data_IF_432089251750
#
_entry.id   IF_432089251750
#
_cell.length_a   1.000
_cell.length_b   1.000
_cell.length_c   1.000
_cell.angle_alpha   90.00
_cell.angle_beta   90.00
_cell.angle_gamma   90.00
#
_symmetry.space_group_name_H-M   'P 1'
#
loop_
_entity.id
_entity.type
_entity.pdbx_description
1 polymer ?
#
# COMPACT_ATOMS: atom_id res chain seq x y z
N UNK A 1 -8.49 18.34 -46.02
CA UNK A 1 -9.23 17.45 -46.09
C UNK A 1 -9.30 17.20 -45.02
N UNK A 2 -11.03 17.30 -44.11
CA UNK A 2 -10.87 17.33 -42.94
C UNK A 2 -10.94 15.76 -42.27
N UNK A 3 -10.36 15.42 -41.19
CA UNK A 3 -10.60 14.33 -40.78
C UNK A 3 -11.65 13.42 -39.86
N UNK A 4 -12.35 12.38 -40.76
CA UNK A 4 -13.24 11.64 -40.39
C UNK A 4 -13.83 11.80 -38.79
N UNK A 5 -15.22 12.31 -38.51
CA UNK A 5 -15.56 12.39 -37.14
C UNK A 5 -15.04 11.33 -36.16
N UNK A 6 -15.14 9.90 -36.79
CA UNK A 6 -14.71 8.41 -36.16
C UNK A 6 -13.12 8.45 -35.58
N UNK A 7 -12.41 8.77 -36.18
CA UNK A 7 -11.44 9.26 -35.81
C UNK A 7 -11.00 10.01 -34.42
N UNK A 8 -11.99 11.11 -33.98
CA UNK A 8 -11.90 12.19 -32.96
C UNK A 8 -12.49 11.50 -31.74
N UNK A 9 -13.93 10.91 -32.15
CA UNK A 9 -14.58 9.86 -31.13
C UNK A 9 -13.69 8.92 -30.70
N UNK A 10 -13.08 7.94 -31.55
CA UNK A 10 -11.85 7.08 -30.87
C UNK A 10 -10.88 7.80 -30.01
N UNK A 11 -10.11 9.10 -30.39
CA UNK A 11 -9.05 9.59 -29.36
C UNK A 11 -9.69 10.46 -28.33
N UNK A 12 -11.04 10.90 -28.66
CA UNK A 12 -11.10 11.49 -27.15
C UNK A 12 -12.19 10.07 -26.19
N UNK A 13 -12.57 9.36 -26.46
CA UNK A 13 -12.40 8.03 -25.86
C UNK A 13 -11.27 7.17 -25.02
N UNK A 14 -9.94 6.90 -25.95
CA UNK A 14 -8.50 7.00 -25.25
C UNK A 14 -8.30 8.00 -24.39
N UNK A 15 -8.71 8.70 -24.17
CA UNK A 15 -8.52 10.00 -23.57
C UNK A 15 -9.07 10.39 -22.32
N UNK A 16 -10.75 10.22 -22.48
CA UNK A 16 -11.60 9.79 -21.16
C UNK A 16 -10.96 8.22 -20.49
N UNK A 17 -10.83 7.27 -20.39
CA UNK A 17 -10.57 6.34 -20.09
C UNK A 17 -9.18 6.61 -19.39
N UNK A 18 -8.33 7.00 -20.17
CA UNK A 18 -6.71 7.25 -19.22
C UNK A 18 -6.89 8.56 -18.16
N UNK A 19 -7.99 9.27 -18.40
CA UNK A 19 -8.08 9.82 -16.88
C UNK A 19 -8.67 9.44 -15.98
N UNK A 20 -9.31 8.06 -16.49
CA UNK A 20 -10.45 7.18 -15.73
C UNK A 20 -8.78 6.16 -14.25
N UNK A 21 -8.37 5.79 -15.72
CA UNK A 21 -7.08 4.88 -14.55
C UNK A 21 -6.50 5.87 -13.58
N UNK A 22 -5.83 7.44 -13.84
CA UNK A 22 -5.43 8.13 -12.73
C UNK A 22 -6.40 8.69 -11.90
N UNK A 23 -7.63 8.77 -12.24
CA UNK A 23 -8.41 9.11 -10.77
C UNK A 23 -8.98 8.02 -10.21
N UNK A 24 -8.78 6.85 -10.69
CA UNK A 24 -8.76 5.49 -9.22
C UNK A 24 -8.06 5.82 -7.94
N UNK A 25 -6.47 6.34 -8.48
CA UNK A 25 -5.82 6.98 -7.67
C UNK A 25 -6.28 7.92 -6.64
N UNK A 26 -7.53 8.77 -7.14
CA UNK A 26 -7.45 10.31 -6.62
C UNK A 26 -8.62 10.73 -6.04
N UNK A 27 -9.59 9.61 -5.97
CA UNK A 27 -11.13 9.94 -5.68
C UNK A 27 -11.20 9.13 -4.16
N UNK A 28 -10.89 10.10 -3.03
CA UNK A 28 -11.49 9.50 -2.01
C UNK A 28 -11.91 11.07 -1.43
N UNK A 29 -13.10 11.32 -0.55
CA UNK A 29 -13.31 12.54 -0.19
C UNK A 29 -12.82 13.21 1.22
N UNK A 30 -12.35 14.16 1.04
CA UNK A 30 -11.88 15.27 1.96
C UNK A 30 -12.60 14.92 3.05
N UNK A 31 -12.59 14.23 4.42
CA UNK A 31 -13.27 14.18 5.37
C UNK A 31 -12.77 14.87 6.48
N UNK A 32 -12.53 15.94 6.70
CA UNK A 32 -11.51 17.00 7.85
C UNK A 32 -11.91 16.69 9.04
N UNK A 33 -11.52 15.60 10.10
CA UNK A 33 -11.18 15.63 11.68
C UNK A 33 -10.63 16.35 11.83
N UNK A 34 -11.04 17.49 12.81
CA UNK A 34 -10.30 18.83 13.73
C UNK A 34 -10.01 17.59 14.82
N UNK A 35 -8.25 17.79 14.77
CA UNK A 35 -7.93 17.29 16.58
C UNK A 35 -7.57 18.27 17.35
N UNK A 36 -8.07 18.25 18.28
CA UNK A 36 -8.63 19.18 19.45
C UNK A 36 -7.21 18.86 20.10
N UNK A 37 -6.08 19.82 20.74
CA UNK A 37 -4.95 20.16 21.22
C UNK A 37 -4.99 19.62 22.80
N UNK A 38 -4.25 18.78 23.27
CA UNK A 38 -4.52 18.72 24.48
C UNK A 38 -2.98 18.66 25.36
N UNK A 39 -2.32 20.34 25.89
CA UNK A 39 -1.84 20.31 26.49
C UNK A 39 -1.19 19.91 28.06
N UNK A 40 -0.36 19.63 28.07
CA UNK A 40 0.18 19.56 29.77
C UNK A 40 1.52 18.56 29.70
N UNK A 41 2.72 18.56 30.20
CA UNK A 41 3.03 19.32 31.18
C UNK A 41 4.30 18.49 31.98
N UNK A 42 5.48 18.89 31.77
CA UNK A 42 6.79 19.12 32.42
C UNK A 42 7.34 17.90 33.10
N UNK A 43 8.31 17.50 33.10
CA UNK A 43 9.88 17.25 33.88
C UNK A 43 9.63 15.80 34.47
N UNK A 44 10.71 15.17 34.51
CA UNK A 44 11.76 14.93 35.50
C UNK A 44 12.99 13.62 34.98
N UNK A 45 14.20 14.37 35.01
CA UNK A 45 15.58 13.71 34.53
C UNK A 45 15.63 12.23 35.86
N UNK A 46 16.04 11.32 35.85
CA UNK A 46 17.15 10.50 36.47
C UNK A 46 17.52 9.68 35.61
N UNK A 47 19.07 9.67 35.62
CA UNK A 47 20.12 8.70 35.36
C UNK A 47 19.72 7.37 36.00
N UNK A 48 20.02 6.54 35.38
CA UNK A 48 20.34 5.80 35.81
C UNK A 48 20.77 4.16 34.80
N UNK A 49 22.21 3.78 35.38
CA UNK A 49 22.96 2.91 34.51
C UNK A 49 22.51 1.64 33.93
N UNK A 50 22.82 1.07 33.25
CA UNK A 50 23.19 -0.03 32.61
C UNK A 50 22.04 -1.49 32.83
N UNK A 51 21.49 -1.80 32.42
CA UNK A 51 21.27 -3.24 31.95
C UNK A 51 20.62 -3.75 30.48
N UNK A 52 21.55 -4.14 29.65
CA UNK A 52 21.51 -4.36 28.21
C UNK A 52 20.42 -6.09 28.74
N UNK A 53 19.10 -5.66 29.27
CA UNK A 53 17.80 -6.63 28.96
C UNK A 53 17.56 -6.59 27.52
N UNK A 54 18.74 -7.70 26.80
CA UNK A 54 17.88 -7.96 25.34
C UNK A 54 16.46 -8.37 25.72
N UNK A 55 15.43 -7.47 25.22
CA UNK A 55 14.55 -7.53 25.15
C UNK A 55 13.91 -8.56 24.26
N UNK A 56 14.18 -10.54 25.01
CA UNK A 56 13.20 -11.08 23.93
C UNK A 56 12.32 -10.55 23.25
N UNK A 57 12.39 -10.75 21.93
CA UNK A 57 11.38 -10.58 21.22
C UNK A 57 9.88 -11.07 21.17
N UNK A 58 8.82 -10.80 21.91
CA UNK A 58 7.68 -12.20 22.12
C UNK A 58 7.79 -12.75 20.49
N UNK A 59 8.54 -13.95 20.03
CA UNK A 59 7.96 -14.24 18.58
C UNK A 59 6.49 -14.58 18.40
N UNK A 60 6.30 -14.05 17.11
CA UNK A 60 4.76 -14.40 16.62
C UNK A 60 4.23 -15.54 16.74
N UNK A 61 3.28 -16.08 17.35
CA UNK A 61 2.89 -17.29 17.21
C UNK A 61 1.15 -16.98 16.78
N UNK A 62 0.33 -17.67 15.39
CA UNK A 62 -0.91 -17.51 15.18
C UNK A 62 -2.08 -18.22 16.11
N UNK A 63 -2.75 -17.22 16.53
CA UNK A 63 -3.65 -17.43 17.74
C UNK A 63 -5.04 -18.79 16.84
N UNK A 64 -5.85 -18.74 17.64
CA UNK A 64 -7.34 -19.49 17.12
C UNK A 64 -7.88 -18.75 16.23
N UNK A 65 -7.77 -17.39 16.15
CA UNK A 65 -8.12 -16.04 15.44
C UNK A 65 -7.56 -15.83 14.14
N UNK A 66 -7.58 -16.60 12.86
CA UNK A 66 -6.82 -16.30 12.16
C UNK A 66 -7.33 -14.70 11.48
N UNK A 67 -8.47 -14.19 11.74
CA UNK A 67 -8.41 -12.64 11.33
C UNK A 67 -7.97 -12.11 12.57
N UNK A 68 -8.13 -11.91 13.56
CA UNK A 68 -7.06 -11.45 14.94
C UNK A 68 -5.84 -10.98 14.31
N UNK A 69 -5.06 -12.03 13.63
CA UNK A 69 -3.43 -12.33 13.42
C UNK A 69 -3.29 -11.50 12.57
N UNK A 70 -4.03 -11.46 11.45
CA UNK A 70 -3.88 -10.58 10.02
C UNK A 70 -4.22 -8.69 10.51
N UNK A 71 -5.13 -8.49 11.13
CA UNK A 71 -5.62 -7.10 11.56
C UNK A 71 -3.97 -6.97 12.43
N UNK A 72 -3.86 -7.53 13.23
CA UNK A 72 -2.80 -7.13 14.58
C UNK A 72 -1.45 -6.93 13.75
N UNK A 73 -0.88 -7.74 12.31
CA UNK A 73 -0.07 -7.39 11.37
C UNK A 73 0.25 -6.37 10.51
N UNK A 74 -1.42 -6.17 10.03
CA UNK A 74 -1.74 -4.81 9.13
C UNK A 74 -1.57 -3.71 10.29
N UNK A 75 -1.88 -3.61 11.65
CA UNK A 75 -2.16 -2.00 12.44
C UNK A 75 -0.24 -2.38 13.21
N UNK A 76 1.04 -3.36 13.15
CA UNK A 76 1.87 -2.76 12.91
C UNK A 76 2.51 -2.60 12.25
N UNK A 77 1.61 -2.44 11.23
CA UNK A 77 2.68 -1.49 10.11
C UNK A 77 2.99 0.44 10.19
N UNK A 78 1.82 0.83 11.24
CA UNK A 78 1.42 1.88 11.39
C UNK A 78 2.89 2.33 12.22
N UNK A 79 4.00 1.52 12.62
CA UNK A 79 5.08 1.78 13.73
C UNK A 79 6.36 0.88 13.49
N UNK A 80 6.17 0.05 12.34
CA UNK A 80 7.70 -0.50 11.49
C UNK A 80 8.06 0.34 10.92
N UNK A 81 8.15 1.54 10.65
CA UNK A 81 9.07 2.41 9.81
C UNK A 81 10.62 2.24 10.49
N UNK A 82 11.48 2.77 9.33
CA UNK A 82 11.02 2.88 7.78
C UNK A 82 11.07 1.34 7.38
N UNK A 83 10.34 1.19 6.64
CA UNK A 83 10.22 0.00 5.35
C UNK A 83 9.49 0.62 3.95
N UNK A 84 10.13 -0.46 3.47
CA UNK A 84 9.89 -0.31 1.98
C UNK A 84 8.45 -1.63 1.31
N UNK A 85 7.91 -1.45 0.29
CA UNK A 85 7.15 -2.24 -0.23
C UNK A 85 7.60 -2.48 -2.02
N UNK A 86 7.77 -3.64 -2.30
CA UNK A 86 7.89 -3.50 -3.52
C UNK A 86 6.60 -4.44 -3.95
N UNK A 87 5.64 -4.03 -5.10
CA UNK A 87 4.34 -4.87 -5.13
C UNK A 87 5.15 -4.77 -6.93
N UNK A 88 4.99 -5.93 -7.60
CA UNK A 88 4.72 -6.28 -8.90
C UNK A 88 2.89 -6.75 -9.37
N UNK A 89 2.67 -5.84 -10.01
CA UNK A 89 1.46 -6.21 -11.12
C UNK A 89 1.19 -6.97 -12.25
N UNK A 90 0.57 -7.94 -12.34
CA UNK A 90 0.84 -8.51 -13.83
C UNK A 90 -0.98 -8.49 -14.26
N UNK A 91 -1.30 -8.58 -15.52
CA UNK A 91 -2.57 -8.91 -16.28
C UNK A 91 -3.37 -10.04 -15.40
N UNK A 92 -4.32 -9.98 -14.81
CA UNK A 92 -4.96 -11.31 -15.18
C UNK A 92 -5.79 -12.14 -16.31
N UNK A 93 -5.43 -13.19 -16.07
CA UNK A 93 -6.21 -14.16 -18.00
C UNK A 93 -7.60 -14.14 -17.92
N UNK A 94 -8.19 -13.32 -16.38
CA UNK A 94 -10.05 -13.53 -16.62
C UNK A 94 -10.28 -12.37 -16.79
N UNK A 95 -9.50 -11.24 -16.40
CA UNK A 95 -10.49 -9.24 -16.75
C UNK A 95 -10.45 -9.37 -18.39
N UNK A 96 -11.94 -8.78 -18.78
CA UNK A 96 -11.73 -7.76 -19.70
C UNK A 96 -11.08 -6.80 -19.82
N UNK A 97 -10.30 -5.71 -18.85
CA UNK A 97 -9.70 -5.05 -18.75
C UNK A 97 -8.48 -5.56 -17.81
N UNK A 98 -7.46 -5.71 -18.77
CA UNK A 98 -6.20 -6.56 -17.65
C UNK A 98 -5.70 -4.63 -17.37
N UNK A 99 -4.94 -4.76 -16.24
CA UNK A 99 -4.17 -3.95 -15.56
C UNK A 99 -2.76 -3.80 -16.17
N UNK A 100 -2.24 -3.24 -16.46
CA UNK A 100 -0.86 -3.07 -17.31
C UNK A 100 0.24 -3.95 -16.49
N UNK A 101 1.00 -4.37 -17.10
CA UNK A 101 2.37 -5.18 -15.98
C UNK A 101 2.80 -3.55 -15.46
N UNK A 102 3.40 -3.86 -14.33
CA UNK A 102 4.15 -2.79 -13.86
C UNK A 102 4.66 -3.39 -12.51
N UNK A 103 5.72 -2.59 -12.31
CA UNK A 103 5.97 -2.33 -10.78
C UNK A 103 6.21 -1.26 -9.89
N UNK A 104 5.36 -1.31 -8.66
CA UNK A 104 5.35 0.03 -7.84
C UNK A 104 6.44 -0.45 -7.02
N UNK A 105 7.33 0.79 -6.04
CA UNK A 105 8.13 0.82 -5.14
C UNK A 105 7.51 2.24 -4.30
N UNK A 106 7.19 1.40 -2.82
CA UNK A 106 6.74 2.80 -1.77
C UNK A 106 7.32 2.42 -0.54
N UNK A 107 8.52 3.81 -0.48
CA UNK A 107 8.95 3.82 0.96
C UNK A 107 8.48 5.01 2.04
N UNK A 108 8.36 4.36 2.78
CA UNK A 108 8.03 4.96 4.25
C UNK A 108 8.84 5.38 4.87
N UNK A 109 9.37 6.09 5.06
CA UNK A 109 10.56 6.78 6.23
C UNK A 109 9.95 7.17 7.51
N UNK A 110 8.53 7.51 7.37
CA UNK A 110 7.13 7.78 8.36
C UNK A 110 6.17 7.46 8.25
N UNK A 111 5.03 7.89 9.05
CA UNK A 111 3.31 7.67 8.94
C UNK A 111 3.49 8.99 7.55
N UNK A 112 4.16 10.17 7.61
CA UNK A 112 3.95 10.98 6.87
C UNK A 112 4.73 11.67 6.08
N UNK A 113 6.03 10.75 5.45
CA UNK A 113 7.05 10.82 4.34
C UNK A 113 7.14 9.08 3.82
N UNK A 114 6.59 9.63 2.82
CA UNK A 114 6.54 8.49 1.47
C UNK A 114 6.93 8.94 0.12
N UNK A 115 7.48 8.11 -0.29
CA UNK A 115 7.89 8.13 -1.83
C UNK A 115 7.64 6.92 -2.50
N UNK A 116 6.83 7.13 -3.37
CA UNK A 116 6.44 6.11 -4.57
C UNK A 116 6.51 6.22 -6.04
N UNK A 117 7.23 5.28 -6.35
CA UNK A 117 7.72 5.12 -7.93
C UNK A 117 6.81 3.82 -8.28
N UNK A 118 6.30 4.59 -9.54
CA UNK A 118 5.33 3.40 -10.00
C UNK A 118 6.41 3.29 -12.16
N UNK A 119 6.49 1.97 -12.37
CA UNK A 119 6.56 2.08 -13.86
C UNK A 119 6.15 0.86 -14.50
N UNK A 120 5.60 1.59 -15.34
CA UNK A 120 4.39 0.65 -16.46
C UNK A 120 4.54 1.01 -17.99
N UNK A 121 4.23 -0.09 -18.68
CA UNK A 121 4.09 -0.14 -20.16
C UNK A 121 3.66 1.27 -20.56
N UNK A 122 2.60 1.98 -19.91
CA UNK A 122 2.12 2.92 -20.06
C UNK A 122 2.98 4.04 -19.88
N UNK A 123 3.59 4.43 -19.16
CA UNK A 123 4.58 5.44 -18.26
C UNK A 123 5.03 4.93 -16.89
N UNK A 124 6.32 6.05 -16.28
CA UNK A 124 6.44 6.43 -15.38
C UNK A 124 5.71 6.95 -14.56
N UNK A 125 5.21 6.64 -13.08
CA UNK A 125 4.62 7.83 -12.41
C UNK A 125 5.72 7.98 -10.96
N UNK A 126 5.77 8.82 -10.58
CA UNK A 126 6.33 9.25 -9.08
C UNK A 126 5.82 10.19 -8.14
N UNK A 127 5.49 9.77 -7.06
CA UNK A 127 5.17 10.76 -6.41
C UNK A 127 5.66 10.56 -4.75
N UNK A 128 5.69 12.02 -3.89
CA UNK A 128 6.26 12.08 -2.66
C UNK A 128 5.45 12.73 -1.55
N UNK A 129 5.37 12.36 -0.35
CA UNK A 129 4.20 13.25 0.50
C UNK A 129 5.34 13.36 1.98
N UNK A 130 5.53 14.51 2.55
CA UNK A 130 6.26 15.05 3.04
C UNK A 130 5.10 15.98 4.01
N UNK A 131 4.41 15.69 5.49
CA UNK A 131 3.10 15.92 6.19
C UNK A 131 2.05 16.38 5.15
N UNK A 132 2.21 17.75 4.66
CA UNK A 132 0.95 18.31 4.20
C UNK A 132 1.30 18.81 2.97
N UNK A 133 2.41 18.12 2.35
CA UNK A 133 2.79 18.62 1.14
C UNK A 133 2.83 17.58 -0.17
N UNK A 134 2.32 17.55 -0.80
CA UNK A 134 2.38 16.32 -1.69
C UNK A 134 3.15 16.75 -3.19
N UNK A 135 4.10 15.89 -3.87
CA UNK A 135 4.27 16.08 -5.07
C UNK A 135 4.38 15.17 -6.17
N UNK A 136 4.34 15.59 -7.32
CA UNK A 136 3.90 14.77 -8.51
C UNK A 136 4.60 15.05 -9.69
N UNK A 137 5.36 13.64 -10.27
CA UNK A 137 6.13 13.71 -11.06
C UNK A 137 5.63 12.94 -12.15
N UNK A 138 5.41 13.56 -13.42
CA UNK A 138 5.04 12.73 -14.70
C UNK A 138 5.62 13.53 -16.24
N UNK A 139 6.52 12.53 -16.62
CA UNK A 139 7.12 13.33 -17.55
C UNK A 139 8.36 13.61 -17.01
N UNK A 140 8.98 13.57 -16.34
CA UNK A 140 10.13 14.51 -15.77
C UNK A 140 9.81 15.67 -14.89
N UNK A 141 8.88 15.91 -14.78
CA UNK A 141 8.65 17.47 -14.23
C UNK A 141 7.87 17.12 -13.14
N UNK A 142 8.56 17.99 -11.95
CA UNK A 142 7.97 17.83 -10.72
C UNK A 142 6.62 18.93 -10.42
N UNK A 143 5.97 18.66 -10.07
CA UNK A 143 4.66 19.83 -9.71
C UNK A 143 4.70 19.39 -7.97
N UNK A 144 3.65 20.65 -7.70
CA UNK A 144 3.39 20.52 -5.98
C UNK A 144 1.68 20.15 -6.61
N UNK A 145 1.25 19.44 -5.89
CA UNK A 145 -0.24 18.68 -6.02
C UNK A 145 -1.04 18.39 -5.14
N UNK A 146 -2.25 17.38 -5.20
CA UNK A 146 -3.56 16.58 -4.06
C UNK A 146 -2.99 15.58 -4.11
N UNK A 147 -2.04 14.85 -4.64
CA UNK A 147 -1.98 13.62 -4.52
C UNK A 147 -0.90 12.53 -3.75
N UNK A 148 -2.14 12.44 -2.06
CA UNK A 148 -1.23 11.95 -1.16
C UNK A 148 -1.27 10.89 -1.48
N UNK A 149 -0.10 9.96 -1.46
CA UNK A 149 0.40 8.63 -1.14
C UNK A 149 0.49 7.83 -0.15
N UNK A 150 0.98 9.06 1.00
CA UNK A 150 0.73 8.27 2.28
C UNK A 150 -0.70 7.86 2.82
N UNK A 151 -1.93 8.52 1.99
CA UNK A 151 -3.10 8.12 2.40
C UNK A 151 -3.56 6.94 1.64
N UNK A 152 -2.65 6.21 0.80
CA UNK A 152 -3.30 5.65 -0.94
C UNK A 152 -2.15 4.45 -0.31
N UNK A 153 -1.53 4.57 0.17
CA UNK A 153 -0.17 3.29 0.63
C UNK A 153 0.03 2.49 1.60
N UNK A 154 -0.41 4.22 2.73
CA UNK A 154 0.05 3.36 4.18
C UNK A 154 -0.71 2.73 5.19
N UNK A 155 -0.98 3.24 6.36
CA UNK A 155 -1.56 2.36 7.10
C UNK A 155 -3.42 2.03 6.76
N UNK A 156 -3.87 3.74 6.60
CA UNK A 156 -5.67 3.61 6.35
C UNK A 156 -5.61 2.75 5.65
N UNK A 157 -4.81 2.81 4.34
CA UNK A 157 -5.24 1.90 2.96
C UNK A 157 -5.68 0.47 3.37
N UNK A 158 -4.03 0.21 4.42
CA UNK A 158 -3.78 -1.12 4.84
C UNK A 158 -4.74 -1.56 5.90
N UNK A 159 -5.58 -0.93 6.81
CA UNK A 159 -6.19 -0.76 7.09
C UNK A 159 -7.57 -1.46 5.79
N UNK A 160 -7.88 -0.51 5.48
CA UNK A 160 -9.10 -0.83 4.30
C UNK A 160 -9.02 -1.78 3.41
N UNK A 161 -7.98 -2.07 2.94
CA UNK A 161 -7.39 -3.77 2.32
C UNK A 161 -7.73 -4.57 3.61
N UNK A 162 -7.63 -4.85 5.00
CA UNK A 162 -7.84 -5.84 6.18
C UNK A 162 -9.32 -5.87 6.22
N UNK A 163 -9.92 -5.11 5.79
CA UNK A 163 -11.71 -5.07 6.25
C UNK A 163 -12.32 -5.54 5.32
N UNK A 164 -11.98 -4.99 4.08
CA UNK A 164 -11.88 -6.63 2.40
C UNK A 164 -11.57 -7.87 2.93
N UNK A 165 -11.00 -8.02 3.33
CA UNK A 165 -10.08 -9.93 4.15
C UNK A 165 -11.56 -10.87 4.41
N UNK A 166 -11.55 -11.50 3.82
CA UNK A 166 -12.98 -12.73 4.54
C UNK A 166 -12.39 -13.93 4.46
N UNK A 167 -12.91 -14.90 5.46
CA UNK A 167 -13.02 -16.80 5.43
C UNK A 167 -11.54 -16.82 5.49
N UNK A 168 -10.74 -15.80 6.50
CA UNK A 168 -9.14 -16.20 6.37
C UNK A 168 -9.15 -16.86 7.42
N UNK A 169 -8.06 -17.51 7.06
CA UNK A 169 -7.46 -19.47 7.26
C UNK A 169 -5.80 -19.09 7.66
N UNK A 170 -5.70 -19.68 8.37
CA UNK A 170 -4.04 -20.30 8.61
C UNK A 170 -3.95 -21.22 8.07
N UNK A 171 -2.68 -21.63 7.63
CA UNK A 171 -2.43 -22.71 6.58
C UNK A 171 -1.21 -23.65 7.30
N UNK A 172 -0.64 -22.87 7.71
CA UNK A 172 0.90 -23.50 8.31
C UNK A 172 1.80 -22.99 8.66
N UNK A 173 3.13 -23.02 8.42
CA UNK A 173 4.50 -22.47 8.63
C UNK A 173 5.25 -22.80 7.14
N UNK A 174 5.89 -21.34 6.87
CA UNK A 174 6.43 -21.83 5.44
C UNK A 174 7.36 -20.81 5.21
N UNK A 175 8.38 -20.87 4.73
CA UNK A 175 10.15 -20.09 4.65
C UNK A 175 9.70 -19.14 3.31
N UNK A 176 9.28 -17.99 3.12
CA UNK A 176 9.75 -17.18 2.51
C UNK A 176 10.79 -16.35 2.20
N UNK A 177 11.68 -16.14 1.13
CA UNK A 177 12.73 -15.25 1.38
C UNK A 177 14.15 -15.09 2.02
N UNK A 178 13.79 -16.73 2.61
CA UNK A 178 15.04 -17.11 3.95
C UNK A 178 14.63 -16.49 5.42
N UNK A 179 13.25 -16.23 5.24
CA UNK A 179 12.60 -15.35 6.66
C UNK A 179 11.69 -16.03 6.65
N UNK A 180 11.36 -17.14 7.86
CA UNK A 180 9.98 -17.97 8.78
C UNK A 180 8.89 -17.51 8.93
N UNK A 181 7.87 -17.94 8.18
CA UNK A 181 6.72 -17.35 8.09
C UNK A 181 5.45 -17.92 8.51
N UNK A 182 4.34 -17.61 8.75
CA UNK A 182 3.09 -18.20 8.91
C UNK A 182 2.48 -17.44 7.56
N UNK A 183 1.22 -18.70 7.07
CA UNK A 183 0.88 -18.28 5.35
C UNK A 183 -0.88 -18.37 6.11
N UNK A 184 -1.47 -17.32 5.72
CA UNK A 184 -2.80 -16.88 5.99
C UNK A 184 -3.23 -16.81 4.27
N UNK A 185 -4.76 -17.90 4.19
CA UNK A 185 -5.29 -17.85 3.02
C UNK A 185 -6.04 -17.10 3.23
N UNK A 186 -7.17 -15.70 2.26
CA UNK A 186 -8.23 -15.21 2.78
C UNK A 186 -9.05 -15.06 1.02
N UNK A 187 -10.01 -14.83 1.05
CA UNK A 187 -10.72 -14.24 -0.03
C UNK A 187 -10.85 -12.50 0.47
N UNK A 188 -10.88 -11.95 -0.96
CA UNK A 188 -11.17 -10.09 -1.28
C UNK A 188 -12.74 -9.97 -1.16
N UNK A 189 -12.94 -9.61 -0.59
CA UNK A 189 -14.44 -8.97 -1.08
C UNK A 189 -15.27 -7.71 -0.38
N UNK A 190 -14.85 -6.73 -1.24
CA UNK A 190 -15.56 -5.61 -0.40
C UNK A 190 -15.43 -4.23 -1.57
N UNK A 191 -16.16 -3.15 -0.72
CA UNK A 191 -15.82 -2.02 -1.26
C UNK A 191 -14.75 -0.97 -1.21
N UNK A 192 -14.22 -0.43 -2.27
CA UNK A 192 -13.48 0.51 -1.81
C UNK A 192 -13.46 1.91 -2.75
N UNK A 193 -13.35 3.08 -2.71
CA UNK A 193 -13.21 4.22 -4.03
C UNK A 193 -14.44 4.26 -4.90
N UNK A 194 -15.65 3.40 -4.17
CA UNK A 194 -17.26 3.43 -4.88
C UNK A 194 -16.92 2.30 -5.33
N UNK A 195 -16.14 1.19 -5.87
CA UNK A 195 -16.27 0.09 -6.71
C UNK A 195 -15.85 -1.41 -5.94
N UNK A 196 -16.92 -2.37 -6.43
CA UNK A 196 -16.23 -3.53 -5.15
C UNK A 196 -14.99 -4.31 -6.18
N UNK A 197 -14.55 -5.00 -5.11
CA UNK A 197 -13.22 -5.75 -5.14
C UNK A 197 -13.73 -6.85 -4.77
N UNK A 198 -13.26 -8.14 -5.61
CA UNK A 198 -13.32 -9.59 -5.29
C UNK A 198 -12.55 -10.39 -5.63
N UNK A 199 -11.40 -11.25 -4.88
CA UNK A 199 -10.73 -12.30 -5.48
C UNK A 199 -10.03 -13.06 -4.04
N UNK A 200 -9.24 -13.75 -4.13
CA UNK A 200 -8.46 -14.42 -3.21
C UNK A 200 -6.95 -13.54 -2.99
N UNK A 201 -6.19 -14.23 -1.45
CA UNK A 201 -5.29 -13.38 -1.27
C UNK A 201 -4.44 -14.34 -0.33
N UNK A 202 -2.83 -14.28 -0.45
CA UNK A 202 -2.23 -15.48 0.44
C UNK A 202 -1.13 -13.84 1.05
N UNK A 203 -1.38 -14.28 2.34
CA UNK A 203 -0.23 -13.31 2.99
C UNK A 203 0.44 -13.87 4.43
N UNK A 204 2.16 -14.13 4.38
CA UNK A 204 2.63 -14.40 4.97
C UNK A 204 3.31 -13.25 5.66
N UNK A 205 3.27 -14.24 7.20
CA UNK A 205 3.38 -13.34 8.41
C UNK A 205 4.77 -13.38 9.25
N UNK A 206 5.58 -12.78 9.35
CA UNK A 206 7.18 -13.38 10.57
C UNK A 206 6.77 -13.81 11.09
N UNK A 207 7.46 -15.07 11.68
CA UNK A 207 7.36 -15.82 12.88
C UNK A 207 8.02 -14.50 14.18
N UNK A 208 9.01 -14.42 14.02
CA UNK A 208 9.86 -13.46 14.53
C UNK A 208 9.15 -11.86 15.03
N UNK A 209 8.49 -11.12 14.36
CA UNK A 209 8.15 -10.27 14.21
C UNK A 209 6.63 -10.02 13.99
N UNK A 210 5.98 -10.67 13.79
CA UNK A 210 4.78 -10.61 13.16
C UNK A 210 4.24 -9.60 12.08
N UNK A 211 5.46 -9.26 11.45
CA UNK A 211 4.92 -8.18 10.54
C UNK A 211 4.65 -8.66 8.99
N UNK A 212 3.98 -8.20 8.08
CA UNK A 212 3.87 -8.72 6.65
C UNK A 212 5.11 -9.02 6.21
N UNK A 213 5.74 -10.25 5.75
CA UNK A 213 6.60 -9.98 4.82
C UNK A 213 6.59 -10.22 3.34
N UNK A 214 5.36 -11.18 2.86
CA UNK A 214 4.98 -11.31 1.02
C UNK A 214 3.45 -11.40 1.72
N UNK A 215 2.71 -10.83 0.48
CA UNK A 215 1.18 -10.91 -0.07
C UNK A 215 0.98 -11.56 -1.20
N UNK A 216 0.53 -12.14 -1.95
CA UNK A 216 0.13 -12.09 -3.50
C UNK A 216 -1.47 -12.34 -3.16
N UNK A 217 -2.26 -11.62 -4.45
CA UNK A 217 -3.20 -11.74 -4.60
C UNK A 217 -3.92 -12.00 -5.82
N UNK A 218 -5.11 -12.43 -6.28
CA UNK A 218 -5.59 -12.18 -7.88
C UNK A 218 -6.98 -11.69 -7.44
N UNK A 219 -7.29 -10.40 -8.03
CA UNK A 219 -7.97 -9.79 -7.50
C UNK A 219 -8.89 -9.21 -9.17
N UNK A 220 -10.28 -8.94 -8.59
CA UNK A 220 -10.78 -8.33 -10.02
C UNK A 220 -11.76 -7.31 -9.47
N UNK A 221 -12.13 -5.68 -10.17
CA UNK A 221 -12.52 -4.50 -9.81
C UNK A 221 -13.55 -4.55 -10.76
N UNK A 222 -15.39 -4.66 -9.98
CA UNK A 222 -16.55 -4.44 -10.92
C UNK A 222 -16.21 -3.39 -11.64
N UNK A 223 -16.56 -4.20 -13.24
CA UNK A 223 -16.51 -3.02 -14.03
C UNK A 223 -15.61 -1.92 -14.97
N UNK A 224 -14.60 -2.66 -14.09
CA UNK A 224 -13.22 -2.21 -14.55
C UNK A 224 -11.83 -2.77 -14.83
N UNK A 225 -11.00 -3.53 -14.06
CA UNK A 225 -10.07 -4.18 -14.51
C UNK A 225 -9.71 -5.35 -12.87
N UNK A 226 -8.62 -6.19 -13.19
CA UNK A 226 -8.03 -7.16 -12.38
C UNK A 226 -7.06 -7.40 -12.88
N UNK A 227 -6.53 -7.97 -11.95
CA UNK A 227 -4.41 -8.30 -12.10
C UNK A 227 -4.35 -9.51 -11.06
N UNK A 228 -2.93 -9.83 -11.02
CA UNK A 228 -2.26 -10.35 -9.75
C UNK A 228 -1.29 -9.27 -9.22
N UNK A 229 -1.12 -9.17 -7.75
CA UNK A 229 -0.44 -8.65 -7.21
C UNK A 229 0.56 -9.30 -6.39
N UNK A 230 2.35 -9.09 -6.71
CA UNK A 230 2.63 -9.93 -5.68
C UNK A 230 3.64 -8.73 -4.75
N UNK A 231 3.47 -8.57 -3.74
CA UNK A 231 4.06 -7.73 -2.74
C UNK A 231 5.12 -8.14 -1.78
N UNK A 232 6.27 -7.73 -1.88
CA UNK A 232 7.46 -7.60 -0.70
C UNK A 232 7.31 -6.77 0.57
N UNK A 233 7.53 -6.94 1.23
CA UNK A 233 8.34 -5.74 2.41
C UNK A 233 9.28 -6.09 3.17
N UNK A 234 10.52 -4.59 3.12
CA UNK A 234 11.33 -5.14 3.83
C UNK A 234 11.62 -3.78 4.51
N UNK A 235 12.06 -4.42 5.95
CA UNK A 235 11.93 -3.37 6.96
C UNK A 235 13.18 -2.92 7.55
N UNK A 236 13.56 -1.52 7.83
CA UNK A 236 14.49 -1.11 8.59
C UNK A 236 15.06 -0.85 7.00
N UNK A 237 16.52 -0.24 7.00
CA UNK A 237 17.04 0.46 6.43
C UNK A 237 17.71 1.87 6.42
N UNK A 238 18.31 2.61 5.44
CA UNK A 238 18.26 4.00 5.70
C UNK A 238 16.95 4.58 4.39
N UNK A 239 16.04 4.43 4.75
CA UNK A 239 15.34 5.58 4.08
C UNK A 239 14.84 6.50 4.36
N UNK A 240 15.34 7.72 3.27
CA UNK A 240 15.26 9.15 3.62
C UNK A 240 14.09 9.46 2.41
N UNK A 241 13.33 10.26 2.92
CA UNK A 241 12.20 10.89 1.86
C UNK A 241 12.48 12.36 1.96
N UNK A 242 12.97 13.18 0.70
CA UNK A 242 13.27 14.28 1.17
C UNK A 242 12.09 15.42 -0.34
N UNK A 243 11.79 16.55 0.13
CA UNK A 243 10.95 16.93 -1.40
C UNK A 243 11.82 17.14 -2.60
N UNK A 244 11.31 16.98 -3.70
CA UNK A 244 11.95 17.29 -5.18
C UNK A 244 12.72 18.62 -5.61
N UNK A 245 13.75 18.60 -6.32
CA UNK A 245 14.45 19.59 -6.82
C UNK A 245 13.14 20.05 -7.90
N UNK A 246 12.69 21.50 -7.88
CA UNK A 246 11.40 21.78 -8.84
C UNK A 246 12.34 22.72 -9.81
#
# INVERSE_FOLDING_TARGET
>A
MPMSNRKQTMMRAKYATWKMVLLILAILPLSTCSMSRLKGGAESSSNSSGNDTSKSAIAFSPSSDASKDIREAIAKLNTAYPYRLTETVSASSNSQTAMPDGTRVVEFAAADRVHMKSTSKIGDVEAITIGDKHYWNSGGKWTEGSLDVASNGGAEFAKKIGEMLKNIKYVGPETVNGIDCYLYICTIDGSMGGQNWTGTARIWIGAADGLPHQSDSDFKVTNSFGGKSHIVYEYGGNIKVEPPVM
#
